data_IF_930188526421
#
_entry.id   IF_930188526421
#
_cell.length_a   1.000
_cell.length_b   1.000
_cell.length_c   1.000
_cell.angle_alpha   90.00
_cell.angle_beta   90.00
_cell.angle_gamma   90.00
#
_symmetry.space_group_name_H-M   'P 1'
#
loop_
_entity.id
_entity.type
_entity.pdbx_description
1 polymer ?
#
# COMPACT_ATOMS: atom_id res chain seq x y z
N UNK A 1 1.64 -46.50 -23.44
CA UNK A 1 1.29 -46.44 -24.47
C UNK A 1 1.99 -45.15 -25.40
N UNK A 2 1.64 -45.18 -26.83
CA UNK A 2 2.05 -44.19 -27.54
C UNK A 2 0.88 -42.88 -27.67
N UNK A 3 1.63 -41.72 -26.90
CA UNK A 3 -0.01 -40.82 -27.28
C UNK A 3 0.11 -40.39 -29.13
N UNK A 4 -1.66 -40.57 -29.02
CA UNK A 4 -1.83 -40.84 -30.01
C UNK A 4 -1.81 -38.94 -30.54
N UNK A 5 -1.07 -39.25 -32.27
CA UNK A 5 -0.78 -37.93 -33.01
C UNK A 5 -2.22 -36.46 -33.15
N UNK A 6 -3.31 -37.46 -32.69
CA UNK A 6 -4.42 -36.51 -32.21
C UNK A 6 -4.12 -35.56 -31.16
N UNK A 7 -3.69 -36.64 -29.98
CA UNK A 7 -3.15 -35.75 -28.69
C UNK A 7 -2.31 -34.95 -29.00
N UNK A 8 -1.48 -34.68 -29.27
CA UNK A 8 -0.34 -33.79 -29.75
C UNK A 8 -0.59 -32.98 -30.34
N UNK A 9 -1.36 -32.58 -31.63
CA UNK A 9 -2.16 -31.60 -32.18
C UNK A 9 -3.10 -31.04 -30.99
N UNK A 10 -3.47 -31.65 -30.49
CA UNK A 10 -4.60 -31.20 -29.37
C UNK A 10 -3.80 -30.16 -28.51
N UNK A 11 -2.73 -30.45 -27.88
CA UNK A 11 -1.97 -30.19 -26.96
C UNK A 11 -1.18 -28.81 -27.59
N UNK A 12 -0.78 -28.71 -29.03
CA UNK A 12 -0.08 -27.57 -29.71
C UNK A 12 -1.09 -27.10 -29.95
N UNK A 13 -2.06 -26.88 -30.23
CA UNK A 13 -3.69 -26.14 -30.48
C UNK A 13 -3.69 -25.39 -29.12
N UNK A 14 -3.83 -26.00 -27.98
CA UNK A 14 -4.17 -25.43 -27.03
C UNK A 14 -2.96 -24.55 -26.22
N UNK A 15 -1.78 -24.55 -26.56
CA UNK A 15 -0.04 -23.92 -25.78
C UNK A 15 -0.67 -22.44 -26.73
N UNK A 16 -0.64 -23.03 -28.11
CA UNK A 16 -0.92 -21.87 -29.10
C UNK A 16 -1.66 -20.97 -29.03
N UNK A 17 -3.26 -21.17 -28.06
CA UNK A 17 -4.08 -20.60 -28.00
C UNK A 17 -3.75 -19.88 -26.77
N UNK A 18 -3.14 -20.38 -25.57
CA UNK A 18 -3.08 -19.87 -24.24
C UNK A 18 -1.95 -18.77 -24.86
N UNK A 19 -0.96 -18.88 -25.70
CA UNK A 19 0.12 -18.27 -25.86
C UNK A 19 -0.49 -16.82 -26.16
N UNK A 20 -1.44 -16.93 -27.46
CA UNK A 20 -2.04 -15.51 -27.43
C UNK A 20 -2.84 -14.76 -26.50
N UNK A 21 -3.04 -15.70 -25.69
CA UNK A 21 -4.42 -14.90 -25.03
C UNK A 21 -3.38 -14.14 -23.77
N UNK A 22 -2.38 -14.44 -23.88
CA UNK A 22 -1.10 -14.12 -22.87
C UNK A 22 -0.51 -12.83 -23.54
N UNK A 23 -0.35 -13.01 -24.82
CA UNK A 23 0.06 -12.15 -25.61
C UNK A 23 -0.89 -10.37 -25.53
N UNK A 24 -1.89 -10.78 -25.62
CA UNK A 24 -3.27 -9.99 -25.55
C UNK A 24 -2.97 -9.10 -24.29
N UNK A 25 -2.96 -10.18 -23.07
CA UNK A 25 -2.83 -9.73 -21.94
C UNK A 25 -1.83 -8.92 -21.85
N UNK A 26 -0.89 -8.96 -22.02
CA UNK A 26 0.69 -8.27 -22.19
C UNK A 26 0.75 -6.92 -22.64
N UNK A 27 -0.28 -7.05 -23.96
CA UNK A 27 -0.19 -5.73 -24.35
C UNK A 27 -1.40 -4.66 -23.30
N UNK A 28 -2.45 -5.91 -23.46
CA UNK A 28 -3.70 -4.69 -22.31
C UNK A 28 -2.49 -4.12 -21.09
N UNK A 29 -2.12 -4.94 -20.61
CA UNK A 29 -1.49 -4.08 -19.32
C UNK A 29 0.15 -3.39 -19.45
N UNK A 30 0.46 -3.55 -20.51
CA UNK A 30 1.40 -2.28 -21.31
C UNK A 30 0.59 -1.21 -21.22
N UNK A 31 -0.89 -1.51 -21.93
CA UNK A 31 -1.94 -0.07 -22.12
C UNK A 31 -2.14 0.48 -20.74
N UNK A 32 -2.65 -0.28 -19.85
CA UNK A 32 -2.74 0.38 -18.62
C UNK A 32 -1.89 0.46 -18.05
N UNK A 33 -0.52 0.40 -18.03
CA UNK A 33 0.52 1.03 -16.85
C UNK A 33 1.26 2.41 -17.63
N UNK A 34 0.95 2.57 -19.08
CA UNK A 34 1.00 3.74 -19.44
C UNK A 34 0.03 4.93 -19.00
N UNK A 35 -1.23 4.52 -19.00
CA UNK A 35 -2.08 5.34 -18.83
C UNK A 35 -1.86 5.62 -16.84
N UNK A 36 -2.21 4.59 -16.09
CA UNK A 36 -1.43 4.62 -14.60
C UNK A 36 -0.05 5.88 -14.03
N UNK A 37 1.01 5.79 -15.12
CA UNK A 37 2.38 6.32 -15.74
C UNK A 37 1.75 7.86 -15.51
N UNK A 38 0.58 8.23 -16.99
CA UNK A 38 0.27 9.28 -16.90
C UNK A 38 -0.57 10.48 -16.09
N UNK A 39 -1.10 9.72 -15.38
CA UNK A 39 -1.84 10.14 -13.96
C UNK A 39 -1.02 10.37 -12.99
N UNK A 40 -0.35 9.23 -12.80
CA UNK A 40 0.88 9.71 -11.35
C UNK A 40 1.31 10.94 -11.78
N UNK A 41 1.90 10.92 -12.95
CA UNK A 41 3.02 11.76 -13.44
C UNK A 41 2.74 13.39 -13.02
N UNK A 42 0.61 13.89 -13.77
CA UNK A 42 0.50 14.51 -13.78
C UNK A 42 -0.87 14.70 -11.57
N UNK A 43 -0.41 13.78 -11.04
CA UNK A 43 -0.49 13.67 -9.53
C UNK A 43 0.29 14.30 -8.89
N UNK A 44 1.49 13.95 -9.03
CA UNK A 44 3.02 14.95 -8.87
C UNK A 44 3.20 16.19 -8.70
N UNK A 45 2.27 17.30 -9.05
CA UNK A 45 2.11 18.24 -9.53
C UNK A 45 1.04 18.77 -8.02
N UNK A 46 0.18 17.95 -7.78
CA UNK A 46 -0.86 17.95 -7.13
C UNK A 46 -0.43 17.67 -5.75
N UNK A 47 0.46 16.79 -5.61
CA UNK A 47 1.14 16.46 -4.21
C UNK A 47 2.08 17.42 -3.95
N UNK A 48 3.07 17.63 -4.72
CA UNK A 48 3.87 18.94 -4.45
C UNK A 48 3.56 20.41 -3.93
N UNK A 49 2.44 20.62 -4.53
CA UNK A 49 1.86 21.86 -3.86
C UNK A 49 1.21 21.53 -2.61
N UNK A 50 0.31 20.22 -1.79
CA UNK A 50 -0.35 20.02 -1.02
C UNK A 50 0.70 19.78 0.25
N UNK A 51 1.97 19.26 -0.12
CA UNK A 51 3.23 19.00 0.33
C UNK A 51 3.39 20.64 0.53
N UNK A 52 3.97 21.43 0.04
CA UNK A 52 4.22 22.54 0.22
C UNK A 52 3.18 23.46 1.46
N UNK A 53 1.90 23.31 1.27
CA UNK A 53 1.39 24.12 1.99
C UNK A 53 1.18 23.62 3.65
N UNK A 54 1.12 22.13 2.89
CA UNK A 54 1.13 21.18 4.59
C UNK A 54 2.70 21.81 5.32
N UNK A 55 3.40 22.26 4.77
CA UNK A 55 4.78 22.18 5.27
C UNK A 55 4.77 23.58 5.86
N UNK A 56 4.49 24.64 5.39
CA UNK A 56 4.15 25.57 5.46
C UNK A 56 3.18 25.95 6.74
N UNK A 57 1.90 25.19 6.68
CA UNK A 57 0.76 25.42 7.80
C UNK A 57 1.48 24.64 9.37
N UNK A 58 2.49 23.53 8.57
CA UNK A 58 2.91 23.25 9.85
C UNK A 58 4.63 23.93 10.57
N UNK A 59 4.78 24.72 9.67
CA UNK A 59 5.75 25.40 10.25
C UNK A 59 5.65 26.71 10.75
N UNK A 60 4.63 27.07 10.49
CA UNK A 60 3.97 28.32 11.30
C UNK A 60 3.27 27.76 12.73
N UNK A 61 2.68 26.26 12.60
CA UNK A 61 1.99 25.73 13.74
C UNK A 61 2.88 25.65 14.96
N UNK A 62 3.78 25.21 15.23
CA UNK A 62 5.00 24.72 15.40
C UNK A 62 5.91 25.98 15.85
N UNK A 63 5.96 27.07 14.99
CA UNK A 63 6.30 28.32 15.83
C UNK A 63 5.48 29.05 16.52
N UNK A 64 4.07 29.10 16.43
CA UNK A 64 2.96 29.17 17.62
C UNK A 64 3.06 28.42 18.99
N UNK A 65 3.19 27.40 18.43
CA UNK A 65 3.68 26.31 19.99
C UNK A 65 4.68 26.16 20.43
N UNK A 66 6.42 26.64 19.92
CA UNK A 66 6.91 26.83 20.74
C UNK A 66 7.37 28.18 21.08
N UNK A 67 6.18 29.11 20.85
CA UNK A 67 5.70 30.62 21.62
C UNK A 67 5.13 30.16 22.63
N UNK A 68 3.76 29.34 22.68
CA UNK A 68 3.04 28.74 23.74
C UNK A 68 3.58 28.07 24.71
N UNK A 69 4.63 26.86 24.41
CA UNK A 69 5.36 26.43 25.40
C UNK A 69 5.97 27.27 26.58
N UNK A 70 6.11 28.48 26.48
CA UNK A 70 6.58 29.41 27.24
C UNK A 70 5.29 30.08 27.98
N UNK A 71 4.27 29.61 28.28
CA UNK A 71 3.02 30.14 29.00
C UNK A 71 2.23 28.75 29.34
N UNK A 72 3.02 28.64 30.76
CA UNK A 72 2.03 27.09 31.46
C UNK A 72 0.62 27.91 31.70
N UNK A 73 -0.56 27.82 31.71
CA UNK A 73 -1.70 27.97 32.53
C UNK A 73 -2.73 26.27 31.68
N UNK A 74 -2.99 25.73 32.99
CA UNK A 74 -3.41 24.88 32.94
C UNK A 74 -5.10 24.71 32.13
N UNK A 75 -5.87 23.72 32.00
CA UNK A 75 -7.50 23.65 31.54
C UNK A 75 -8.18 23.95 30.88
N UNK A 76 -8.69 23.00 30.13
CA UNK A 76 -9.92 23.26 29.30
C UNK A 76 -10.51 22.44 28.03
N UNK A 77 -10.74 21.54 27.77
CA UNK A 77 -11.55 20.68 26.80
C UNK A 77 -10.93 19.95 25.52
N UNK A 78 -10.14 19.07 25.72
CA UNK A 78 -9.48 18.28 24.83
C UNK A 78 -10.51 17.18 23.82
N UNK A 79 -11.60 17.64 23.00
CA UNK A 79 -12.75 17.64 22.34
C UNK A 79 -12.02 17.33 21.16
N UNK A 80 -11.86 16.27 20.11
CA UNK A 80 -12.14 15.80 18.86
C UNK A 80 -11.74 17.16 17.60
N UNK A 81 -10.38 17.09 18.00
CA UNK A 81 -9.78 18.08 16.35
C UNK A 81 -8.63 17.90 16.55
N UNK A 82 -8.35 16.68 15.44
CA UNK A 82 -6.90 15.74 15.51
C UNK A 82 -6.24 17.37 14.78
N UNK A 83 -5.70 18.08 15.57
CA UNK A 83 -4.77 19.31 15.03
C UNK A 83 -3.24 18.70 14.35
N UNK A 84 -3.21 19.30 13.67
CA UNK A 84 -1.83 18.86 12.64
C UNK A 84 -0.80 18.51 13.77
N UNK A 85 -0.29 19.70 14.91
CA UNK A 85 0.50 19.35 15.73
C UNK A 85 0.72 18.15 16.24
N UNK A 86 -0.96 17.42 17.03
CA UNK A 86 -0.93 16.04 17.42
C UNK A 86 -0.44 14.75 16.61
N UNK A 87 -0.33 15.24 15.28
CA UNK A 87 0.40 14.36 14.14
C UNK A 87 1.63 14.30 14.22
N UNK A 88 2.47 15.18 14.76
CA UNK A 88 3.85 15.50 14.42
C UNK A 88 4.75 15.44 15.66
N UNK A 89 3.61 15.24 16.75
CA UNK A 89 4.85 15.18 18.01
C UNK A 89 5.02 13.76 18.40
N UNK A 90 6.03 13.28 18.72
CA UNK A 90 6.82 11.65 19.06
C UNK A 90 6.23 11.14 20.14
N UNK A 91 5.25 10.18 19.86
CA UNK A 91 4.83 9.39 21.28
C UNK A 91 5.38 8.31 21.50
N UNK A 92 5.37 7.68 22.14
CA UNK A 92 5.87 6.29 22.70
C UNK A 92 4.80 5.39 21.89
N UNK A 93 5.27 4.19 21.33
CA UNK A 93 4.50 3.46 20.63
C UNK A 93 4.11 2.36 21.44
N UNK A 94 2.56 2.42 21.47
CA UNK A 94 1.89 1.44 21.91
C UNK A 94 1.40 0.46 20.55
N UNK A 95 0.76 0.81 19.54
CA UNK A 95 0.46 -0.38 18.63
C UNK A 95 1.13 0.55 17.36
N UNK A 96 1.56 -0.32 16.08
CA UNK A 96 1.68 -0.20 15.23
C UNK A 96 0.86 -0.09 14.29
N UNK A 97 0.26 0.42 12.80
CA UNK A 97 -0.26 0.26 11.87
C UNK A 97 0.24 -0.28 10.62
N UNK A 98 0.03 -1.47 10.07
CA UNK A 98 0.62 -1.59 8.93
C UNK A 98 -0.29 -1.94 7.58
N UNK A 99 -0.12 -0.34 6.66
CA UNK A 99 -1.03 -0.39 5.65
C UNK A 99 -0.71 -1.52 4.34
N UNK A 100 -0.81 -2.17 3.59
CA UNK A 100 -0.50 -3.19 2.92
C UNK A 100 -1.33 -3.02 1.48
N UNK A 101 -0.22 -2.95 0.52
CA UNK A 101 -0.96 -2.37 -0.87
C UNK A 101 -0.57 -3.71 -1.73
N UNK A 102 -1.75 -4.37 -1.99
CA UNK A 102 -1.64 -5.15 -2.93
C UNK A 102 -2.64 -5.45 -4.55
N UNK A 103 -2.36 -6.49 -5.31
CA UNK A 103 -3.36 -6.13 -6.54
C UNK A 103 -4.45 -6.81 -5.73
N UNK A 104 -5.54 -6.65 -6.92
CA UNK A 104 -6.96 -7.59 -6.53
C UNK A 104 -6.65 -8.52 -7.40
N UNK A 105 -5.67 -9.03 -8.31
CA UNK A 105 -6.01 -10.08 -9.11
C UNK A 105 -4.80 -10.84 -9.22
N UNK A 106 -4.71 -12.07 -9.66
CA UNK A 106 -3.20 -13.12 -9.49
C UNK A 106 -3.00 -12.26 -11.15
N UNK A 107 -2.02 -13.65 -11.37
CA UNK A 107 -1.10 -12.99 -12.81
C UNK A 107 -0.19 -12.23 -12.86
N UNK A 108 0.04 -11.59 -11.96
CA UNK A 108 0.96 -10.40 -11.26
C UNK A 108 2.45 -11.11 -11.18
N UNK A 109 2.98 -11.68 -11.76
CA UNK A 109 4.21 -12.55 -10.90
C UNK A 109 4.51 -12.62 -10.18
N UNK A 110 5.52 -12.39 -9.10
CA UNK A 110 5.91 -12.31 -7.37
C UNK A 110 5.58 -11.20 -6.96
N UNK A 111 4.56 -9.85 -8.09
CA UNK A 111 4.80 -9.14 -6.70
C UNK A 111 3.77 -9.28 -5.39
N UNK A 112 2.70 -9.78 -5.69
CA UNK A 112 1.82 -9.85 -4.14
C UNK A 112 2.96 -10.94 -3.23
N UNK A 113 3.37 -11.65 -3.60
CA UNK A 113 3.82 -12.40 -3.05
C UNK A 113 5.59 -11.57 -2.06
N UNK A 114 6.08 -11.00 -3.33
CA UNK A 114 7.24 -10.17 -2.23
C UNK A 114 6.92 -9.52 -1.85
N UNK A 115 5.41 -8.72 -1.52
CA UNK A 115 5.21 -7.58 -1.12
C UNK A 115 4.90 -7.96 0.25
N UNK A 116 3.91 -9.13 0.51
CA UNK A 116 3.62 -10.06 1.57
C UNK A 116 4.63 -10.40 2.36
N UNK A 117 5.54 -11.35 2.02
CA UNK A 117 6.71 -11.19 2.60
C UNK A 117 7.84 -10.39 2.97
N UNK A 118 8.13 -9.27 2.55
CA UNK A 118 8.21 -8.21 3.45
C UNK A 118 7.63 -7.62 4.43
N UNK A 119 6.56 -7.42 4.65
CA UNK A 119 5.40 -7.59 5.44
C UNK A 119 5.45 -8.31 6.34
N UNK A 120 5.40 -9.23 6.46
CA UNK A 120 5.78 -10.57 7.31
C UNK A 120 7.00 -10.42 8.01
N UNK A 121 7.99 -10.30 7.45
CA UNK A 121 9.70 -10.33 7.78
C UNK A 121 9.29 -9.12 8.68
N UNK A 122 9.05 -7.58 8.28
CA UNK A 122 8.62 -6.44 9.01
C UNK A 122 7.79 -6.62 10.77
N UNK A 123 6.85 -7.40 9.90
CA UNK A 123 5.93 -7.62 11.42
C UNK A 123 7.01 -8.69 12.81
N UNK A 124 7.53 -9.70 12.42
CA UNK A 124 8.38 -10.27 12.99
C UNK A 124 9.66 -9.71 13.43
N UNK A 125 10.07 -8.73 12.79
CA UNK A 125 11.42 -7.97 13.16
C UNK A 125 10.85 -7.15 14.09
N UNK A 126 9.81 -6.19 14.59
CA UNK A 126 9.46 -5.26 14.72
C UNK A 126 8.70 -5.71 16.50
N UNK A 127 7.57 -6.80 16.06
CA UNK A 127 6.82 -7.10 17.33
C UNK A 127 7.19 -8.73 17.86
N UNK A 128 7.14 -9.24 18.73
CA UNK A 128 6.62 -10.20 19.20
C UNK A 128 5.56 -10.96 19.59
N UNK A 129 4.66 -9.77 19.94
CA UNK A 129 2.94 -10.33 20.12
C UNK A 129 2.12 -9.74 19.10
N UNK A 130 1.02 -10.66 19.12
CA UNK A 130 0.28 -9.98 18.25
C UNK A 130 -0.74 -9.10 18.44
N UNK A 131 -0.57 -8.36 19.78
CA UNK A 131 -1.91 -7.90 20.16
C UNK A 131 -0.56 -6.49 19.79
N UNK A 132 0.40 -5.93 19.09
CA UNK A 132 0.94 -4.94 18.95
C UNK A 132 0.81 -4.50 17.73
N UNK A 133 -0.06 -4.54 16.88
CA UNK A 133 -0.47 -4.34 15.61
C UNK A 133 -1.01 -4.39 15.12
N UNK A 134 -1.41 -3.73 14.30
CA UNK A 134 -2.85 -3.96 13.40
C UNK A 134 -2.43 -3.64 12.06
N UNK A 135 -3.48 -4.83 11.02
CA UNK A 135 -3.00 -4.65 9.74
C UNK A 135 -4.28 -4.16 8.67
N UNK A 136 -4.00 -3.05 8.06
CA UNK A 136 -4.88 -2.46 7.19
C UNK A 136 -4.59 -3.42 5.47
N UNK A 137 -5.39 -3.94 4.86
CA UNK A 137 -5.07 -4.44 3.43
C UNK A 137 -6.19 -3.33 2.47
N UNK A 138 -4.96 -2.77 1.15
CA UNK A 138 -5.83 -2.71 0.59
C UNK A 138 -5.41 -3.67 -0.76
N UNK A 139 -6.35 -4.17 -1.51
CA UNK A 139 -6.16 -4.89 -2.72
C UNK A 139 -7.25 -6.30 -2.01
N UNK A 140 -7.53 -7.20 -3.24
CA UNK A 140 -8.38 -8.29 -2.94
C UNK A 140 -7.37 -9.72 -2.10
N UNK A 141 -6.19 -9.74 -2.88
CA UNK A 141 -5.38 -11.08 -2.51
C UNK A 141 -4.82 -10.49 -0.80
N UNK A 142 -4.10 -9.48 -0.66
CA UNK A 142 -3.56 -8.48 0.71
C UNK A 142 -5.19 -8.99 1.72
N UNK A 143 -6.38 -8.55 1.61
CA UNK A 143 -7.41 -8.98 1.82
C UNK A 143 -7.70 -10.62 2.48
N UNK A 144 -7.53 -11.07 1.35
CA UNK A 144 -7.61 -12.51 1.78
C UNK A 144 -6.96 -13.31 2.21
N UNK A 145 -5.45 -13.07 2.11
CA UNK A 145 -4.52 -13.26 3.01
C UNK A 145 -4.68 -12.57 4.34
N UNK A 146 -4.88 -11.95 4.62
CA UNK A 146 -5.03 -10.90 5.97
C UNK A 146 -5.85 -11.83 6.68
N UNK A 147 -7.29 -12.00 5.89
CA UNK A 147 -8.46 -13.21 6.65
C UNK A 147 -8.24 -14.47 7.00
N UNK A 148 -7.40 -15.18 6.49
CA UNK A 148 -6.39 -16.59 6.48
C UNK A 148 -5.13 -16.61 7.69
N UNK A 149 -4.83 -15.40 7.71
CA UNK A 149 -3.33 -15.26 9.01
C UNK A 149 -4.25 -14.67 10.19
N UNK A 150 -4.72 -14.26 10.36
CA UNK A 150 -6.13 -13.72 11.26
C UNK A 150 -7.07 -15.23 11.59
#
# INVERSE_FOLDING_TARGET
MAESLMDIKRKIASTKKTGQITQAMQMVSGAKLSQIEKRAKKYQIYSDKVRQIVTHLAAGQLLELANAAESDTDSGDKSQVISVASLLQKRPVKKTGYLVITSDRGLVGSYNSTVLKAMMQMIKDDHESPDDYVMMAIGGVGADFSRRAA
#
